data_IF_726065857317
#
_entry.id   IF_726065857317
#
_cell.length_a   1.000
_cell.length_b   1.000
_cell.length_c   1.000
_cell.angle_alpha   90.00
_cell.angle_beta   90.00
_cell.angle_gamma   90.00
#
_symmetry.space_group_name_H-M   'P 1'
#
loop_
_entity.id
_entity.type
_entity.pdbx_description
1 polymer ?
#
# COMPACT_ATOMS: atom_id res chain seq x y z
N UNK A 1 8.59 31.55 14.96
CA UNK A 1 9.22 31.49 13.87
C UNK A 1 9.08 29.99 13.42
N UNK A 2 9.81 28.71 14.30
CA UNK A 2 9.55 27.43 14.26
C UNK A 2 8.10 27.00 13.74
N UNK A 3 6.74 27.60 14.26
CA UNK A 3 5.71 26.76 14.19
C UNK A 3 5.48 27.01 12.24
N UNK A 4 5.71 27.83 12.33
CA UNK A 4 5.51 28.56 9.98
C UNK A 4 6.47 27.65 9.89
N UNK A 5 7.88 27.15 10.12
CA UNK A 5 8.66 26.35 9.36
C UNK A 5 8.39 24.85 9.39
N UNK A 6 7.44 24.47 10.66
CA UNK A 6 7.35 22.75 11.22
C UNK A 6 5.24 22.70 10.05
N UNK A 7 4.58 23.81 9.49
CA UNK A 7 3.41 23.75 9.34
C UNK A 7 4.13 23.44 7.69
N UNK A 8 4.68 24.66 7.14
CA UNK A 8 5.73 24.13 5.78
C UNK A 8 5.88 23.21 5.65
N UNK A 9 6.99 22.64 6.58
CA UNK A 9 7.71 21.11 5.94
C UNK A 9 6.37 20.02 6.02
N UNK A 10 5.28 19.99 7.03
CA UNK A 10 4.05 19.13 7.01
C UNK A 10 3.50 19.67 5.73
N UNK A 11 3.26 20.18 4.98
CA UNK A 11 2.29 20.90 3.98
C UNK A 11 3.25 20.37 2.89
N UNK A 12 4.33 20.50 2.33
CA UNK A 12 5.55 19.66 1.56
C UNK A 12 5.57 18.25 1.43
N UNK A 13 5.29 18.13 2.51
CA UNK A 13 5.45 16.36 3.03
C UNK A 13 4.04 15.74 2.16
N UNK A 14 2.57 16.33 2.42
CA UNK A 14 1.57 16.28 2.05
C UNK A 14 1.61 16.08 0.76
N UNK A 15 1.71 16.74 -0.01
CA UNK A 15 1.95 17.31 -1.45
C UNK A 15 2.67 16.10 -2.37
N UNK A 16 4.08 15.69 -1.43
CA UNK A 16 4.98 14.70 -2.09
C UNK A 16 4.26 13.02 -2.43
N UNK A 17 3.46 12.98 -0.94
CA UNK A 17 2.83 11.65 -1.01
C UNK A 17 1.50 11.73 -1.77
N UNK A 18 0.94 12.67 -2.01
CA UNK A 18 0.04 12.84 -3.25
C UNK A 18 0.49 12.64 -4.18
N UNK A 19 1.71 13.30 -4.43
CA UNK A 19 2.51 13.10 -6.04
C UNK A 19 2.56 12.01 -6.24
N UNK A 20 2.96 11.04 -5.08
CA UNK A 20 3.63 9.25 -4.96
C UNK A 20 2.07 8.70 -5.82
N UNK A 21 1.42 8.69 -4.80
CA UNK A 21 -0.01 7.83 -5.51
C UNK A 21 -0.49 8.15 -6.75
N UNK A 22 -0.61 9.70 -7.00
CA UNK A 22 -0.71 10.11 -8.59
C UNK A 22 -0.01 9.40 -9.44
N UNK A 23 1.24 9.35 -9.22
CA UNK A 23 2.38 8.70 -10.43
C UNK A 23 1.78 7.27 -10.25
N UNK A 24 2.11 6.58 -9.18
CA UNK A 24 1.54 4.90 -8.76
C UNK A 24 0.22 4.39 -9.69
N UNK A 25 -0.68 5.18 -9.58
CA UNK A 25 -2.23 5.59 -10.03
C UNK A 25 -1.70 5.13 -12.11
N UNK A 26 -0.94 6.42 -12.71
CA UNK A 26 -0.67 6.52 -13.75
C UNK A 26 -0.04 5.23 -14.29
N UNK A 27 0.40 4.42 -13.51
CA UNK A 27 1.40 3.15 -13.89
C UNK A 27 0.09 1.56 -13.55
N UNK A 28 -1.05 2.17 -13.77
CA UNK A 28 -1.80 1.22 -13.75
C UNK A 28 -2.09 0.26 -12.78
N UNK A 29 -1.85 0.43 -11.31
CA UNK A 29 -1.40 -0.23 -10.22
C UNK A 29 -2.86 0.35 -9.61
N UNK A 30 -3.98 -0.77 -8.82
CA UNK A 30 -4.37 0.13 -7.75
C UNK A 30 -4.66 -0.03 -6.66
N UNK A 31 -4.84 0.54 -5.20
CA UNK A 31 -4.82 0.45 -3.98
C UNK A 31 -6.13 -0.57 -4.02
N UNK A 32 -5.20 -1.36 -3.43
CA UNK A 32 -6.38 -2.81 -3.45
C UNK A 32 -7.48 -2.39 -2.26
N UNK A 33 -7.19 -1.83 -1.49
CA UNK A 33 -8.12 -1.71 -0.41
C UNK A 33 -8.61 -0.30 -0.37
N UNK A 34 -8.87 0.69 -1.59
CA UNK A 34 -9.54 1.84 -1.63
C UNK A 34 -10.70 1.53 -2.61
N UNK A 35 -10.41 0.80 -3.42
CA UNK A 35 -11.61 0.32 -4.24
C UNK A 35 -12.56 -0.71 -3.69
N UNK A 36 -13.67 -0.05 -3.56
CA UNK A 36 -14.94 -0.81 -2.88
C UNK A 36 -14.76 -2.03 -2.00
N UNK A 37 -13.57 -2.64 -1.66
CA UNK A 37 -13.27 -4.08 -1.36
C UNK A 37 -12.68 -3.69 0.29
N UNK A 38 -13.30 -3.09 0.93
CA UNK A 38 -13.87 -3.59 2.06
C UNK A 38 -14.62 -4.90 1.81
N UNK A 39 -14.89 -5.65 1.65
CA UNK A 39 -15.80 -6.95 1.10
C UNK A 39 -16.89 -7.27 2.38
N UNK A 40 -16.50 -6.32 3.48
CA UNK A 40 -17.57 -6.48 4.76
C UNK A 40 -18.01 -4.45 5.15
N UNK A 41 -17.60 -4.07 4.05
CA UNK A 41 -18.18 -2.96 4.05
C UNK A 41 -18.28 -1.96 5.50
N UNK A 42 -17.13 -2.07 6.34
CA UNK A 42 -17.07 -1.62 7.31
C UNK A 42 -16.74 0.05 7.04
N UNK A 43 -16.26 0.61 5.87
CA UNK A 43 -16.40 2.46 5.52
C UNK A 43 -15.18 2.58 6.73
N UNK A 44 -14.35 1.69 7.22
CA UNK A 44 -13.28 1.97 8.08
C UNK A 44 -11.88 1.77 7.36
N UNK A 45 -11.02 2.45 6.53
CA UNK A 45 -10.29 2.09 6.03
C UNK A 45 -8.59 2.82 6.54
N UNK A 46 -8.90 2.79 8.20
CA UNK A 46 -7.45 2.86 8.75
C UNK A 46 -6.42 1.90 8.76
N UNK A 47 -5.11 1.62 8.95
CA UNK A 47 -4.12 1.14 8.87
C UNK A 47 -3.53 1.02 10.58
N UNK A 48 -3.65 2.21 11.12
CA UNK A 48 -2.32 2.69 12.03
C UNK A 48 -3.01 3.41 13.22
N UNK A 49 -3.05 3.18 14.23
CA UNK A 49 -3.60 3.87 15.63
C UNK A 49 -2.58 4.44 16.15
N UNK A 50 -2.42 5.60 15.79
CA UNK A 50 -1.74 6.76 17.08
C UNK A 50 -1.87 6.74 18.32
N UNK A 51 -0.74 6.83 19.42
CA UNK A 51 -1.24 7.12 20.80
C UNK A 51 -1.70 8.25 21.33
N UNK A 52 -2.33 9.19 20.65
CA UNK A 52 -3.27 10.10 20.44
C UNK A 52 -4.65 9.78 20.10
N UNK A 53 -4.74 8.73 20.00
CA UNK A 53 -6.20 7.95 19.63
C UNK A 53 -6.67 8.47 18.09
N UNK A 54 -5.19 9.22 17.23
CA UNK A 54 -5.78 9.37 15.78
C UNK A 54 -5.40 8.61 15.03
N UNK A 55 -6.40 8.37 14.07
CA UNK A 55 -6.62 7.17 12.95
C UNK A 55 -5.72 7.24 11.81
N UNK A 56 -4.93 6.97 11.03
CA UNK A 56 -4.43 6.93 9.80
C UNK A 56 -4.15 5.84 9.51
N UNK A 57 -4.31 6.27 7.87
CA UNK A 57 -4.24 4.64 6.03
C UNK A 57 -2.61 5.13 6.39
N UNK A 58 -2.12 4.30 6.48
CA UNK A 58 -0.26 3.97 6.18
C UNK A 58 0.31 2.73 5.90
N UNK A 59 -0.53 1.99 5.91
CA UNK A 59 -0.53 0.74 5.17
C UNK A 59 -0.87 0.88 4.46
N UNK A 60 -0.63 0.25 2.83
CA UNK A 60 -1.12 -0.41 1.35
C UNK A 60 -0.93 -1.00 0.79
N UNK A 61 -1.33 -1.57 0.15
CA UNK A 61 -1.25 -2.75 -0.90
C UNK A 61 -1.52 -2.37 -2.06
N UNK A 62 -0.76 -2.42 -3.09
CA UNK A 62 -1.02 -1.57 -4.88
C UNK A 62 -0.61 -2.73 -5.51
N UNK A 63 -1.51 -3.08 -6.69
CA UNK A 63 -1.77 -4.05 -7.50
C UNK A 63 -1.76 -3.41 -8.70
N UNK A 64 -0.81 -4.24 -9.67
CA UNK A 64 -1.04 -3.99 -11.04
C UNK A 64 -2.72 -4.58 -11.46
N UNK A 65 -3.38 -3.71 -12.54
CA UNK A 65 -4.69 -4.15 -12.90
C UNK A 65 -5.02 -5.58 -12.76
N UNK A 66 -3.91 -6.81 -13.77
CA UNK A 66 -4.20 -8.26 -13.85
C UNK A 66 -3.72 -8.83 -12.60
N UNK A 67 -3.75 -8.17 -11.68
CA UNK A 67 -3.24 -9.05 -10.26
C UNK A 67 -4.19 -8.48 -9.43
N UNK A 68 -4.79 -7.73 -9.74
CA UNK A 68 -6.22 -6.94 -9.40
C UNK A 68 -7.31 -7.68 -9.67
N UNK A 69 -7.38 -7.99 -11.07
CA UNK A 69 -8.89 -8.89 -11.43
C UNK A 69 -8.72 -10.29 -10.93
N UNK A 70 -7.34 -11.12 -10.46
CA UNK A 70 -7.32 -11.93 -9.89
C UNK A 70 -7.93 -12.24 -8.15
N UNK A 71 -8.26 -11.03 -7.98
CA UNK A 71 -8.35 -11.15 -5.95
C UNK A 71 -9.55 -11.96 -5.80
N UNK A 72 -9.28 -12.49 -4.78
CA UNK A 72 -10.14 -13.76 -4.52
C UNK A 72 -10.44 -12.55 -2.62
N UNK A 73 -9.68 -12.07 -1.75
CA UNK A 73 -10.04 -11.26 -0.90
C UNK A 73 -8.75 -9.99 -0.54
N UNK A 74 -9.27 -9.31 -0.25
CA UNK A 74 -8.87 -7.73 0.54
C UNK A 74 -9.20 -7.66 1.59
N UNK A 75 -8.99 -8.01 2.46
CA UNK A 75 -9.31 -7.31 3.99
C UNK A 75 -8.35 -6.51 4.89
N UNK A 76 -8.42 -5.53 5.32
CA UNK A 76 -8.12 -5.01 6.95
C UNK A 76 -8.25 -5.38 8.05
N UNK A 77 -7.52 -6.11 8.58
CA UNK A 77 -8.34 -6.84 10.03
C UNK A 77 -7.27 -6.65 11.20
N UNK A 78 -7.92 -6.29 12.27
CA UNK A 78 -7.51 -5.86 13.43
C UNK A 78 -6.41 -6.57 14.08
N UNK A 79 -5.11 -6.54 14.68
CA UNK A 79 -4.55 -7.31 15.12
C UNK A 79 -4.66 -8.37 15.87
N UNK A 80 -4.62 -9.28 15.99
CA UNK A 80 -4.91 -10.44 16.77
C UNK A 80 -3.70 -10.71 18.24
N UNK A 81 -2.85 -10.05 17.94
CA UNK A 81 -2.20 -10.05 19.43
C UNK A 81 -2.22 -8.21 19.57
N UNK A 82 -1.74 -7.89 20.46
CA UNK A 82 -2.28 -6.23 20.99
C UNK A 82 -0.87 -5.64 20.92
N UNK A 83 0.59 -5.96 20.27
CA UNK A 83 1.47 -5.61 20.66
C UNK A 83 1.59 -4.72 19.28
N UNK A 84 0.51 -4.08 18.75
CA UNK A 84 1.01 -3.62 17.33
C UNK A 84 -0.16 -2.41 17.33
N UNK A 85 0.38 -1.21 16.87
CA UNK A 85 -0.32 0.01 16.49
C UNK A 85 -0.67 0.24 15.37
N UNK A 86 -0.10 -1.49 14.54
CA UNK A 86 -1.16 -1.03 12.98
C UNK A 86 -1.80 -2.96 12.74
N UNK A 87 -3.02 -2.34 12.16
CA UNK A 87 -3.98 -3.17 11.31
C UNK A 87 -3.19 -4.04 10.51
N UNK A 88 -3.53 -5.40 10.32
CA UNK A 88 -3.10 -6.16 9.20
C UNK A 88 -3.87 -5.57 7.73
N UNK A 89 -2.91 -5.68 6.67
CA UNK A 89 -3.62 -6.19 5.37
C UNK A 89 -3.96 -7.13 5.01
N UNK A 90 -4.64 -8.05 4.65
CA UNK A 90 -4.83 -9.53 4.27
C UNK A 90 -4.76 -9.30 2.42
N UNK A 91 -4.27 -9.97 1.40
CA UNK A 91 -4.65 -9.93 -0.13
C UNK A 91 -3.94 -11.20 -0.61
N UNK A 92 -5.21 -11.91 -1.14
CA UNK A 92 -5.09 -13.28 -1.74
C UNK A 92 -6.00 -12.97 -3.07
N UNK A 93 -5.31 -13.72 -4.14
CA UNK A 93 -5.45 -13.53 -5.46
C UNK A 93 -5.06 -15.30 -6.12
N UNK A 94 -6.05 -15.41 -6.87
CA UNK A 94 -6.32 -16.86 -7.77
C UNK A 94 -4.71 -16.74 -8.51
N UNK A 95 -3.80 -17.74 -8.40
CA UNK A 95 -2.50 -17.74 -9.52
C UNK A 95 -2.57 -18.44 -10.74
N UNK A 96 -4.06 -18.48 -11.79
CA UNK A 96 -4.16 -18.72 -12.70
C UNK A 96 -3.12 -18.17 -13.76
N UNK A 97 -2.64 -17.55 -13.78
CA UNK A 97 -1.61 -17.06 -14.76
C UNK A 97 -0.49 -16.13 -14.88
N UNK A 98 -0.21 -15.76 -13.40
CA UNK A 98 1.03 -15.24 -12.95
C UNK A 98 2.39 -15.90 -13.23
N UNK A 99 2.78 -17.16 -13.28
CA UNK A 99 4.04 -17.91 -13.69
C UNK A 99 3.69 -18.48 -14.92
N UNK A 100 2.58 -18.72 -15.53
CA UNK A 100 2.72 -19.35 -16.73
C UNK A 100 3.73 -19.22 -17.97
N UNK A 101 4.03 -17.46 -17.75
CA UNK A 101 5.27 -17.30 -19.25
C UNK A 101 5.85 -16.46 -18.17
N UNK A 102 7.62 -16.96 -17.71
CA UNK A 102 8.91 -17.05 -18.28
C UNK A 102 9.98 -17.43 -17.78
N UNK A 103 10.59 -18.48 -17.65
CA UNK A 103 11.34 -19.28 -17.64
C UNK A 103 12.93 -18.54 -18.16
N UNK A 104 12.92 -17.10 -18.44
CA UNK A 104 13.54 -16.48 -18.78
C UNK A 104 14.03 -14.94 -17.87
N UNK A 105 14.14 -15.89 -16.40
CA UNK A 105 14.85 -14.70 -15.69
C UNK A 105 16.04 -15.16 -15.95
N UNK A 106 16.23 -14.08 -17.18
CA UNK A 106 17.85 -14.11 -17.45
C UNK A 106 18.76 -13.03 -16.36
N UNK A 107 19.36 -13.58 -15.20
CA UNK A 107 20.61 -13.20 -15.04
C UNK A 107 20.41 -11.58 -15.10
N UNK A 108 19.75 -11.55 -14.18
CA UNK A 108 20.58 -10.08 -13.23
C UNK A 108 21.72 -10.05 -12.59
N UNK A 109 22.59 -11.00 -13.21
CA UNK A 109 24.05 -10.77 -12.70
C UNK A 109 24.46 -9.56 -12.08
N UNK A 110 24.17 -9.01 -11.02
CA UNK A 110 25.14 -8.16 -10.04
C UNK A 110 26.09 -7.07 -10.54
N UNK A 111 25.21 -5.79 -10.40
CA UNK A 111 26.27 -4.55 -10.80
C UNK A 111 26.56 -4.34 -9.11
N UNK A 112 27.69 -4.82 -8.94
CA UNK A 112 28.73 -4.68 -8.12
C UNK A 112 29.14 -2.91 -8.03
N UNK A 113 29.08 -2.26 -7.25
CA UNK A 113 29.84 -1.05 -7.91
C UNK A 113 30.55 -0.22 -7.77
N UNK A 114 30.93 0.77 -8.77
CA UNK A 114 31.97 1.99 -8.37
C UNK A 114 31.67 2.99 -7.69
N UNK A 115 32.41 2.45 -6.45
CA UNK A 115 32.88 4.35 -5.50
C UNK A 115 34.39 3.90 -5.92
#
# INVERSE_FOLDING_TARGET
MEIICMENRKRRYYQQVFIVFSKIKRFKHVDVHIEEYDMDNNLEIHTFFGANGNKSRIGYIWASDNIFLETVKAKIKDPVIQNTDHKFLIFNFVNNRLFSTNNNVKKYKNKKGHI
#
